data_IF_927330636736
#
_entry.id   IF_927330636736
#
_cell.length_a   1.000
_cell.length_b   1.000
_cell.length_c   1.000
_cell.angle_alpha   90.00
_cell.angle_beta   90.00
_cell.angle_gamma   90.00
#
_symmetry.space_group_name_H-M   'P 1'
#
loop_
_entity.id
_entity.type
_entity.pdbx_description
1 polymer ?
#
# COMPACT_ATOMS: atom_id res chain seq x y z
N UNK A 1 -5.83 -20.53 23.56
CA UNK A 1 -5.07 -20.52 22.16
C UNK A 1 -5.28 -19.12 21.30
N UNK A 2 -6.63 -19.17 21.11
CA UNK A 2 -6.90 -17.91 20.41
C UNK A 2 -6.29 -16.40 20.83
N UNK A 3 -6.85 -16.18 22.62
CA UNK A 3 -6.00 -15.00 22.77
C UNK A 3 -4.65 -14.77 23.04
N UNK A 4 -3.38 -15.91 23.02
CA UNK A 4 -2.50 -15.71 23.50
C UNK A 4 -1.44 -15.55 22.14
N UNK A 5 -1.96 -15.72 20.97
CA UNK A 5 -2.14 -15.96 19.64
C UNK A 5 -1.82 -13.94 19.20
N UNK A 6 -3.06 -13.67 19.58
CA UNK A 6 -3.49 -12.21 19.19
C UNK A 6 -2.55 -11.38 19.68
N UNK A 7 -2.27 -11.47 21.41
CA UNK A 7 -1.46 -10.71 21.84
C UNK A 7 0.51 -10.84 21.55
N UNK A 8 0.82 -12.04 20.80
CA UNK A 8 1.86 -12.49 20.39
C UNK A 8 1.85 -11.59 19.00
N UNK A 9 0.86 -11.34 17.90
CA UNK A 9 0.88 -10.72 17.03
C UNK A 9 0.87 -9.52 17.24
N UNK A 10 -0.09 -8.95 18.40
CA UNK A 10 0.07 -7.27 18.35
C UNK A 10 1.31 -7.18 19.06
N UNK A 11 2.21 -7.67 19.86
CA UNK A 11 3.39 -7.50 20.54
C UNK A 11 4.22 -7.32 19.61
N UNK A 12 4.29 -8.20 18.53
CA UNK A 12 4.94 -8.27 17.35
C UNK A 12 4.76 -7.03 16.69
N UNK A 13 3.64 -6.46 15.72
CA UNK A 13 3.32 -5.19 15.45
C UNK A 13 3.79 -4.43 16.20
N UNK A 14 3.01 -3.98 17.71
CA UNK A 14 3.95 -2.75 18.16
C UNK A 14 5.68 -2.79 18.17
N UNK A 15 6.38 -3.73 18.25
CA UNK A 15 7.97 -3.97 18.06
C UNK A 15 8.08 -3.36 16.30
N UNK A 16 7.65 -3.53 15.24
CA UNK A 16 7.96 -3.12 14.22
C UNK A 16 7.49 -2.12 13.71
N UNK A 17 6.16 -1.34 14.72
CA UNK A 17 5.86 0.42 14.88
C UNK A 17 6.88 0.95 15.21
N UNK A 18 8.04 0.52 15.92
CA UNK A 18 9.40 1.64 16.39
C UNK A 18 9.66 1.68 15.05
N UNK A 19 10.14 0.54 14.38
CA UNK A 19 11.16 0.85 12.98
C UNK A 19 10.67 2.34 12.16
N UNK A 20 11.75 2.80 11.53
CA UNK A 20 11.50 4.16 10.40
C UNK A 20 10.60 3.31 9.12
N UNK A 21 10.29 4.08 8.25
CA UNK A 21 9.57 3.77 7.05
C UNK A 21 10.14 3.21 5.85
N UNK A 22 11.18 3.49 6.19
CA UNK A 22 12.31 3.01 4.97
C UNK A 22 13.03 1.48 5.64
N UNK A 23 12.89 0.95 6.93
CA UNK A 23 12.70 -0.40 7.23
C UNK A 23 11.97 -1.09 6.84
N UNK A 24 10.68 -0.77 6.90
CA UNK A 24 9.67 -1.20 6.11
C UNK A 24 9.46 -1.30 4.94
N UNK A 25 9.43 -0.42 3.76
CA UNK A 25 10.11 -0.69 2.62
C UNK A 25 11.12 -2.07 2.26
N UNK A 26 12.17 -1.90 3.08
CA UNK A 26 13.42 -2.89 3.09
C UNK A 26 12.68 -3.99 2.84
N UNK A 27 11.60 -4.49 4.08
CA UNK A 27 10.61 -5.24 4.71
C UNK A 27 10.01 -5.80 3.16
N UNK A 28 9.35 -4.69 3.13
CA UNK A 28 8.66 -4.67 1.68
C UNK A 28 9.23 -5.44 0.12
N UNK A 29 10.10 -4.72 0.05
CA UNK A 29 11.32 -5.00 -1.00
C UNK A 29 11.37 -6.47 -0.76
N UNK A 30 11.85 -7.08 -0.01
CA UNK A 30 12.00 -8.90 0.63
C UNK A 30 10.87 -9.50 0.12
N UNK A 31 9.96 -9.25 0.84
CA UNK A 31 8.39 -9.96 0.64
C UNK A 31 8.31 -9.62 -0.77
N UNK A 32 8.24 -9.07 -1.85
CA UNK A 32 8.20 -8.32 -3.14
C UNK A 32 8.88 -9.34 -3.95
N UNK A 33 10.02 -9.44 -3.73
CA UNK A 33 10.98 -10.21 -4.29
C UNK A 33 10.79 -12.38 -4.04
N UNK A 34 10.23 -12.49 -2.80
CA UNK A 34 9.84 -13.62 -2.19
C UNK A 34 8.55 -14.14 -3.14
N UNK A 35 7.65 -13.42 -2.93
CA UNK A 35 6.12 -13.39 -4.15
C UNK A 35 5.93 -13.38 -5.35
N UNK A 36 6.85 -12.91 -6.10
CA UNK A 36 7.78 -12.78 -7.16
C UNK A 36 8.01 -14.06 -7.42
N UNK A 37 9.02 -14.50 -6.98
CA UNK A 37 10.40 -15.22 -7.36
C UNK A 37 10.25 -16.56 -7.06
N UNK A 38 9.85 -16.68 -5.52
CA UNK A 38 9.77 -17.91 -4.99
C UNK A 38 8.48 -18.66 -5.23
N UNK A 39 7.43 -17.84 -4.72
CA UNK A 39 5.73 -18.22 -4.04
C UNK A 39 5.30 -18.01 -5.90
N UNK A 40 5.68 -17.16 -6.74
CA UNK A 40 5.24 -17.02 -7.96
C UNK A 40 3.46 -16.56 -7.99
N UNK A 41 3.05 -15.65 -6.72
CA UNK A 41 1.89 -15.30 -6.35
C UNK A 41 1.11 -14.76 -7.29
N UNK A 42 -0.12 -15.54 -7.86
CA UNK A 42 -1.04 -15.12 -8.79
C UNK A 42 0.08 -14.93 -10.15
N UNK A 43 1.06 -15.50 -10.51
CA UNK A 43 2.07 -14.38 -11.21
C UNK A 43 1.34 -14.86 -12.66
N UNK A 44 0.58 -15.64 -13.50
CA UNK A 44 -0.08 -15.61 -14.48
C UNK A 44 -1.25 -14.96 -14.87
N UNK A 45 -1.78 -14.61 -13.77
CA UNK A 45 -3.58 -13.89 -13.73
C UNK A 45 -2.51 -12.50 -13.83
N UNK A 46 -1.47 -12.34 -12.98
CA UNK A 46 -0.91 -10.81 -13.24
C UNK A 46 -0.57 -10.34 -14.65
N UNK A 47 0.71 -11.39 -14.97
CA UNK A 47 0.63 -11.07 -16.23
C UNK A 47 0.09 -11.23 -17.39
N UNK A 48 -1.47 -11.80 -17.31
CA UNK A 48 -2.35 -11.91 -18.14
C UNK A 48 -3.06 -10.70 -18.04
N UNK A 49 -3.68 -9.98 -17.45
CA UNK A 49 -3.88 -8.49 -17.12
C UNK A 49 -3.51 -7.24 -17.45
N UNK A 50 -2.10 -7.50 -17.19
CA UNK A 50 -1.08 -6.57 -17.72
C UNK A 50 -1.15 -6.42 -19.56
N UNK A 51 -0.76 -7.77 -19.66
CA UNK A 51 -0.92 -8.13 -21.16
C UNK A 51 -2.13 -7.79 -22.25
N UNK A 52 -3.39 -7.50 -21.22
CA UNK A 52 -4.54 -7.81 -21.99
C UNK A 52 -4.79 -5.61 -21.86
N UNK A 53 -4.31 -5.89 -20.48
CA UNK A 53 -4.66 -4.01 -20.68
C UNK A 53 -3.58 -3.16 -21.47
N UNK A 54 -2.61 -3.76 -21.93
CA UNK A 54 -1.67 -3.12 -22.99
C UNK A 54 -1.24 -3.79 -24.27
N UNK A 55 -2.53 -4.27 -25.16
CA UNK A 55 -2.65 -5.30 -26.21
C UNK A 55 -1.18 -5.25 -27.30
N UNK A 56 -1.18 -3.99 -27.39
CA UNK A 56 -0.09 -3.16 -28.80
C UNK A 56 0.80 -3.26 -28.27
N UNK A 57 1.52 -3.56 -26.64
CA UNK A 57 2.68 -3.33 -26.35
C UNK A 57 3.93 -4.61 -26.84
N UNK A 58 4.56 -4.39 -27.05
CA UNK A 58 5.63 -5.57 -27.33
C UNK A 58 6.00 -6.66 -25.61
N UNK A 59 5.86 -7.81 -25.72
CA UNK A 59 6.06 -8.63 -24.51
C UNK A 59 7.19 -8.33 -23.43
N UNK A 60 8.08 -6.99 -24.00
CA UNK A 60 9.20 -6.49 -23.20
C UNK A 60 8.25 -5.95 -21.79
N UNK A 61 7.60 -4.94 -22.11
CA UNK A 61 6.98 -4.15 -21.20
C UNK A 61 5.95 -4.89 -20.21
N UNK A 62 5.15 -5.79 -20.85
CA UNK A 62 4.17 -6.61 -19.38
C UNK A 62 5.15 -7.00 -18.38
N UNK A 63 6.51 -7.80 -19.24
CA UNK A 63 7.24 -7.85 -18.05
C UNK A 63 8.08 -7.32 -16.91
N UNK A 64 8.19 -5.73 -17.78
CA UNK A 64 8.51 -4.79 -16.78
C UNK A 64 7.86 -4.40 -16.34
N UNK A 65 6.53 -4.32 -16.13
CA UNK A 65 5.19 -4.10 -15.37
C UNK A 65 4.84 -4.63 -14.10
N UNK A 66 5.06 -6.36 -14.57
CA UNK A 66 4.55 -7.07 -13.60
C UNK A 66 6.14 -7.04 -12.59
N UNK A 67 7.05 -6.85 -12.60
CA UNK A 67 8.31 -6.58 -11.68
C UNK A 67 7.34 -5.33 -10.61
N UNK A 68 6.96 -4.45 -11.72
CA UNK A 68 6.50 -2.74 -10.64
C UNK A 68 5.53 -3.09 -9.90
N UNK A 69 4.42 -4.01 -10.56
CA UNK A 69 3.45 -4.92 -9.86
C UNK A 69 3.99 -5.61 -8.48
N UNK A 70 4.86 -5.80 -8.20
CA UNK A 70 4.94 -6.65 -6.94
C UNK A 70 5.78 -5.77 -6.20
N UNK A 71 6.62 -4.76 -6.81
CA UNK A 71 7.25 -3.69 -6.02
C UNK A 71 6.52 -2.78 -5.24
N UNK A 72 5.06 -2.54 -5.97
CA UNK A 72 4.56 -1.59 -5.07
C UNK A 72 3.23 -2.61 -4.44
N UNK A 73 2.89 -3.67 -4.33
CA UNK A 73 2.25 -4.76 -3.41
C UNK A 73 3.46 -4.78 -2.02
N UNK A 74 4.66 -5.00 -1.81
CA UNK A 74 5.37 -4.71 -1.38
C UNK A 74 5.31 -3.69 -0.57
N UNK A 75 5.16 -2.42 -1.13
CA UNK A 75 5.19 -0.79 -0.55
C UNK A 75 3.47 -0.93 0.19
N UNK A 76 2.52 -1.51 -0.86
CA UNK A 76 1.41 -1.48 0.13
C UNK A 76 2.07 -2.22 1.65
N UNK A 77 2.13 -3.38 1.37
CA UNK A 77 2.52 -3.71 3.00
C UNK A 77 2.97 -3.46 3.74
N UNK A 78 4.50 -2.76 3.64
CA UNK A 78 5.17 -2.20 4.42
C UNK A 78 4.47 -0.85 5.14
N UNK A 79 3.62 0.08 4.00
CA UNK A 79 3.09 1.41 4.27
C UNK A 79 1.61 0.87 5.15
N UNK A 80 0.71 -0.21 5.34
CA UNK A 80 -0.08 -0.70 5.68
C UNK A 80 0.57 -1.01 7.36
N UNK A 81 1.39 -2.02 7.72
CA UNK A 81 1.60 -1.81 8.92
C UNK A 81 2.73 -0.87 9.44
N UNK A 82 3.22 -0.01 8.35
CA UNK A 82 3.61 1.09 9.24
C UNK A 82 2.43 2.01 9.90
N UNK A 83 1.44 2.25 9.23
CA UNK A 83 0.45 3.03 9.39
C UNK A 83 -0.55 2.50 10.91
N UNK A 84 -0.83 1.24 10.60
CA UNK A 84 -1.47 0.42 11.57
C UNK A 84 -1.00 0.69 12.79
N UNK A 85 0.40 0.71 12.81
CA UNK A 85 0.57 0.79 13.99
C UNK A 85 1.69 1.72 14.27
N UNK A 86 1.68 3.12 14.06
CA UNK A 86 1.73 4.63 13.99
C UNK A 86 0.98 5.51 15.22
N UNK A 87 1.12 6.50 15.77
CA UNK A 87 0.55 7.37 16.20
C UNK A 87 0.26 8.28 15.06
N UNK A 88 -0.80 9.41 15.23
CA UNK A 88 -1.39 10.22 14.47
C UNK A 88 -0.40 11.40 14.42
N UNK A 89 0.45 11.37 15.68
CA UNK A 89 1.11 12.78 15.15
C UNK A 89 2.66 11.89 14.25
N UNK A 90 2.96 10.99 14.78
CA UNK A 90 4.12 10.28 13.39
C UNK A 90 3.94 10.42 11.78
N UNK A 91 2.04 9.92 11.75
CA UNK A 91 1.86 9.91 10.37
C UNK A 91 1.73 11.03 9.61
N UNK A 92 1.02 12.38 10.74
CA UNK A 92 1.20 13.49 9.74
C UNK A 92 2.63 14.45 10.05
N UNK A 93 3.40 13.78 10.53
CA UNK A 93 5.03 14.37 10.74
C UNK A 93 5.92 13.77 9.62
N UNK A 94 5.29 12.08 8.77
CA UNK A 94 5.83 11.82 7.79
C UNK A 94 5.90 12.36 6.61
N UNK A 95 4.97 13.20 6.46
CA UNK A 95 5.01 13.62 5.13
C UNK A 95 3.97 12.45 3.89
N UNK A 96 3.91 11.29 4.22
CA UNK A 96 3.98 9.98 3.61
C UNK A 96 2.42 9.99 2.79
N UNK A 97 1.44 11.19 2.92
CA UNK A 97 0.11 11.84 2.34
C UNK A 97 0.23 13.48 2.16
N UNK A 98 -0.20 14.23 1.20
CA UNK A 98 -0.16 15.69 1.06
C UNK A 98 -1.51 16.00 0.00
N UNK A 99 -2.29 16.08 1.44
CA UNK A 99 -3.47 16.74 0.75
C UNK A 99 -2.88 17.84 -0.14
N UNK A 100 -4.06 18.50 -1.24
CA UNK A 100 -3.64 19.62 -2.05
C UNK A 100 -4.68 20.09 -2.36
N UNK A 101 -5.34 21.40 -1.93
CA UNK A 101 -6.46 21.73 -2.59
C UNK A 101 -7.81 21.14 -1.35
N UNK A 102 -7.29 21.09 0.08
CA UNK A 102 -8.08 20.22 0.89
C UNK A 102 -9.15 21.69 1.44
N UNK A 103 -8.93 22.71 1.43
CA UNK A 103 -9.84 23.60 1.58
C UNK A 103 -11.20 23.64 0.82
N UNK A 104 -11.05 23.29 -0.46
CA UNK A 104 -12.24 23.20 -1.38
C UNK A 104 -12.91 21.94 -0.99
N UNK A 105 -12.84 20.44 0.01
CA UNK A 105 -13.04 19.61 0.23
C UNK A 105 -14.25 20.44 1.69
N UNK A 106 -13.67 21.22 2.29
CA UNK A 106 -13.91 21.58 3.36
C UNK A 106 -15.12 22.32 2.78
N UNK A 107 -14.93 22.98 2.28
CA UNK A 107 -15.80 24.01 1.90
C UNK A 107 -17.39 23.22 1.67
N UNK A 108 -16.96 22.39 1.03
CA UNK A 108 -18.13 21.19 0.00
C UNK A 108 -18.66 20.85 1.46
N UNK A 109 -18.26 20.58 2.56
CA UNK A 109 -18.43 19.64 3.68
C UNK A 109 -19.33 20.98 4.55
N UNK A 110 -18.97 22.14 3.84
CA UNK A 110 -19.34 22.99 5.28
C UNK A 110 -20.82 23.56 4.07
N UNK A 111 -20.89 23.56 3.10
CA UNK A 111 -22.50 24.29 2.16
C UNK A 111 -23.71 22.74 2.02
N UNK A 112 -22.74 21.28 2.07
CA UNK A 112 -23.85 19.80 2.20
C UNK A 112 -24.06 19.45 3.21
N UNK A 113 -25.11 18.73 3.62
CA UNK A 113 -25.36 17.82 4.42
C UNK A 113 -24.95 16.99 3.96
N UNK A 114 -24.49 16.44 3.35
CA UNK A 114 -23.99 14.95 2.66
C UNK A 114 -22.60 15.71 1.64
N UNK A 115 -21.68 15.04 1.42
CA UNK A 115 -20.95 14.95 0.17
C UNK A 115 -20.08 13.92 -0.14
N UNK A 116 -20.58 12.88 -1.42
CA UNK A 116 -19.56 11.96 -2.12
C UNK A 116 -18.48 12.26 -2.71
N UNK A 117 -17.23 11.83 -2.01
CA UNK A 117 -15.77 11.61 -2.75
C UNK A 117 -15.96 10.40 -3.78
N UNK A 118 -15.38 10.36 -5.02
CA UNK A 118 -15.05 9.54 -5.84
C UNK A 118 -13.64 9.68 -5.99
N UNK A 119 -12.89 8.36 -5.78
CA UNK A 119 -11.34 8.33 -5.70
C UNK A 119 -10.96 7.02 -6.47
N UNK A 120 -10.07 7.08 -7.14
CA UNK A 120 -9.39 6.36 -7.79
C UNK A 120 -8.63 4.92 -6.81
N UNK A 121 -8.54 3.59 -7.30
CA UNK A 121 -7.52 2.57 -6.85
C UNK A 121 -6.52 2.80 -6.91
N UNK A 122 -5.51 4.46 -7.35
CA UNK A 122 -4.41 4.04 -7.57
C UNK A 122 -3.51 4.55 -6.09
N UNK A 123 -2.78 3.99 -6.08
CA UNK A 123 -1.55 4.02 -4.40
C UNK A 123 -2.09 3.18 -3.56
N UNK A 124 -1.94 3.83 -2.73
CA UNK A 124 -2.17 3.32 -1.36
C UNK A 124 -3.23 4.14 -0.80
N UNK A 125 -4.94 4.04 -1.12
CA UNK A 125 -5.23 4.23 -0.87
C UNK A 125 -6.37 3.60 0.45
N UNK A 126 -5.76 3.43 1.31
CA UNK A 126 -6.21 2.88 3.08
C UNK A 126 -5.44 3.98 4.10
N UNK A 127 -4.22 5.01 3.11
CA UNK A 127 -3.90 6.17 3.30
C UNK A 127 -4.48 7.10 3.69
N UNK A 128 -6.01 7.25 2.59
CA UNK A 128 -7.05 8.10 2.87
C UNK A 128 -8.10 8.21 4.43
#
# INVERSE_FOLDING_TARGET
>A
MRRLLVNVVRGFLWVLARFPLKFHYFMGDILAWILKNVLRYRYSVVLTNISRSFPNSGYKMPVQTVKGFYKHLGELFAESIWFGSSSRKRVSSSRIVRFTNAEVLIDYFQKSPSVTVLSTHCGNWELL
#
